data_IF_656360666558
#
_entry.id   IF_656360666558
#
_cell.length_a   1.000
_cell.length_b   1.000
_cell.length_c   1.000
_cell.angle_alpha   90.00
_cell.angle_beta   90.00
_cell.angle_gamma   90.00
#
_symmetry.space_group_name_H-M   'P 1'
#
loop_
_entity.id
_entity.type
_entity.pdbx_description
1 polymer ?
#
# COMPACT_ATOMS: atom_id res chain seq x y z
N UNK A 1 -19.70 14.68 3.89
CA UNK A 1 -20.90 14.40 2.33
C UNK A 1 -19.43 14.53 1.37
N UNK A 2 -19.98 14.01 0.07
CA UNK A 2 -19.13 14.21 -0.97
C UNK A 2 -20.52 14.81 -2.28
N UNK A 3 -20.29 16.05 -2.85
CA UNK A 3 -21.18 16.44 -3.85
C UNK A 3 -20.87 16.89 -5.02
N UNK A 4 -21.19 15.91 -6.30
CA UNK A 4 -20.81 16.44 -7.33
C UNK A 4 -21.61 18.01 -7.65
N UNK A 5 -20.58 18.75 -8.14
CA UNK A 5 -21.18 20.00 -8.18
C UNK A 5 -21.73 20.33 -9.36
N UNK A 6 -22.09 19.54 -10.36
CA UNK A 6 -23.00 19.99 -11.72
C UNK A 6 -24.10 19.13 -11.31
N UNK A 7 -24.50 17.87 -11.03
CA UNK A 7 -25.31 17.26 -10.90
C UNK A 7 -25.96 17.29 -9.82
N UNK A 8 -25.44 17.96 -8.46
CA UNK A 8 -25.98 18.00 -7.40
C UNK A 8 -26.27 16.72 -6.79
N UNK A 9 -25.69 15.38 -7.19
CA UNK A 9 -25.63 13.87 -7.03
C UNK A 9 -24.75 13.87 -5.77
N UNK A 10 -25.48 13.49 -4.76
CA UNK A 10 -24.57 13.06 -3.16
C UNK A 10 -24.11 11.96 -2.78
N UNK A 11 -23.01 11.92 -2.12
CA UNK A 11 -22.59 10.65 -1.16
C UNK A 11 -22.35 11.18 0.28
N UNK A 12 -22.90 9.93 1.40
CA UNK A 12 -22.57 10.40 2.51
C UNK A 12 -22.54 9.21 2.77
N UNK A 13 -20.93 9.17 4.09
CA UNK A 13 -20.35 7.92 4.57
C UNK A 13 -19.97 9.03 5.82
N UNK A 14 -19.98 7.90 7.05
CA UNK A 14 -19.16 8.01 7.67
C UNK A 14 -17.58 7.69 7.91
N UNK A 15 -16.79 7.84 8.87
CA UNK A 15 -15.32 7.45 9.52
C UNK A 15 -14.81 7.77 10.87
N UNK A 16 -14.35 7.49 11.55
CA UNK A 16 -13.19 7.59 12.36
C UNK A 16 -12.35 8.51 12.25
N UNK A 17 -11.51 8.53 10.84
CA UNK A 17 -10.24 9.23 10.56
C UNK A 17 -11.28 10.14 8.98
N UNK A 18 -11.45 11.23 8.92
CA UNK A 18 -12.12 11.94 8.13
C UNK A 18 -11.07 11.86 6.62
N UNK A 19 -10.25 12.36 7.09
CA UNK A 19 -8.83 12.55 6.01
C UNK A 19 -8.81 11.61 5.52
N UNK A 20 -8.33 10.45 6.06
CA UNK A 20 -8.02 8.96 5.13
C UNK A 20 -8.95 8.63 4.44
N UNK A 21 -10.39 8.33 5.01
CA UNK A 21 -11.54 8.45 4.33
C UNK A 21 -11.53 9.00 2.55
N UNK A 22 -11.64 10.13 2.92
CA UNK A 22 -11.75 11.00 1.74
C UNK A 22 -10.45 10.84 0.72
N UNK A 23 -9.03 10.23 1.45
CA UNK A 23 -8.11 10.01 0.34
C UNK A 23 -8.10 8.64 -0.19
N UNK A 24 -8.76 7.47 0.23
CA UNK A 24 -8.90 6.33 0.01
C UNK A 24 -10.50 6.74 -1.12
N UNK A 25 -11.33 7.46 -1.31
CA UNK A 25 -12.39 7.53 -2.23
C UNK A 25 -11.63 8.42 -3.76
N UNK A 26 -10.62 9.01 -3.23
CA UNK A 26 -9.88 9.19 -4.53
C UNK A 26 -8.76 8.40 -5.32
N UNK A 27 -7.95 7.58 -4.18
CA UNK A 27 -6.71 6.26 -4.64
C UNK A 27 -8.05 4.92 -4.93
N UNK A 28 -8.77 4.43 -4.61
CA UNK A 28 -9.67 3.68 -5.20
C UNK A 28 -11.32 4.30 -5.85
N UNK A 29 -11.34 3.91 -7.04
CA UNK A 29 -12.83 3.81 -8.02
C UNK A 29 -13.29 2.51 -7.46
N UNK A 30 -13.01 1.62 -7.02
CA UNK A 30 -14.16 0.87 -6.93
C UNK A 30 -15.92 1.38 -6.37
N UNK A 31 -15.67 1.97 -5.61
CA UNK A 31 -16.51 2.22 -5.42
C UNK A 31 -17.78 3.26 -6.06
N UNK A 32 -18.80 3.18 -6.09
CA UNK A 32 -19.38 3.92 -7.26
C UNK A 32 -19.46 5.53 -7.73
N UNK A 33 -18.85 5.85 -5.90
CA UNK A 33 -18.38 7.79 -6.34
C UNK A 33 -16.97 7.57 -6.08
N UNK A 34 -15.85 6.70 -5.89
CA UNK A 34 -14.69 6.60 -6.77
C UNK A 34 -14.66 6.46 -8.32
N UNK A 35 -15.56 6.04 -8.71
CA UNK A 35 -15.59 5.98 -10.13
C UNK A 35 -16.10 7.23 -10.90
N UNK A 36 -16.98 7.83 -9.88
CA UNK A 36 -17.69 8.85 -10.56
C UNK A 36 -16.58 10.14 -10.07
N UNK A 37 -15.83 10.38 -9.26
CA UNK A 37 -14.89 10.89 -9.23
C UNK A 37 -13.36 11.00 -10.62
N UNK A 38 -13.06 9.53 -10.51
CA UNK A 38 -12.66 9.57 -11.98
C UNK A 38 -13.04 9.68 -12.85
N UNK A 39 -14.53 10.08 -13.29
CA UNK A 39 -15.05 10.08 -14.69
C UNK A 39 -15.23 11.78 -14.92
N UNK A 40 -15.24 12.41 -13.49
CA UNK A 40 -15.36 13.82 -13.71
C UNK A 40 -14.65 14.56 -13.29
N UNK A 41 -13.38 13.95 -12.36
CA UNK A 41 -12.60 14.60 -11.81
C UNK A 41 -12.41 15.39 -10.59
N UNK A 42 -11.78 15.38 -9.47
CA UNK A 42 -11.46 15.83 -7.99
C UNK A 42 -12.37 16.85 -8.11
N UNK A 43 -11.85 17.99 -8.84
CA UNK A 43 -12.27 19.44 -8.96
C UNK A 43 -14.12 19.68 -8.96
N UNK A 44 -14.71 19.00 -9.32
CA UNK A 44 -15.68 18.47 -9.80
C UNK A 44 -16.80 18.13 -9.07
N UNK A 45 -16.02 18.19 -7.46
CA UNK A 45 -16.53 17.03 -6.34
C UNK A 45 -15.97 18.31 -5.31
N UNK A 46 -16.67 18.57 -4.41
CA UNK A 46 -16.39 18.80 -2.90
C UNK A 46 -17.04 18.03 -1.77
N UNK A 47 -16.11 17.96 -0.84
CA UNK A 47 -15.99 17.34 0.42
C UNK A 47 -16.16 18.17 2.11
N UNK A 48 -17.32 17.92 2.76
CA UNK A 48 -17.45 18.05 3.96
C UNK A 48 -18.01 17.65 4.90
N UNK A 49 -17.95 18.04 6.26
CA UNK A 49 -18.20 17.37 7.15
C UNK A 49 -19.39 17.50 7.64
N UNK A 50 -20.77 17.08 7.65
CA UNK A 50 -21.96 17.25 8.23
C UNK A 50 -22.50 17.45 9.68
N UNK A 51 -21.64 16.36 10.16
CA UNK A 51 -21.99 16.13 11.87
C UNK A 51 -20.73 15.92 12.35
N UNK A 52 -20.15 16.36 13.54
CA UNK A 52 -18.92 15.48 14.15
C UNK A 52 -20.26 15.04 15.59
N UNK A 53 -20.22 13.34 15.95
CA UNK A 53 -20.61 12.82 16.77
C UNK A 53 -19.96 12.13 17.58
N UNK A 54 -19.87 11.06 18.36
CA UNK A 54 -19.60 9.91 19.06
C UNK A 54 -19.74 8.62 18.21
N UNK A 55 -18.65 8.03 18.56
CA UNK A 55 -18.20 7.06 17.30
C UNK A 55 -19.19 5.87 17.56
N UNK A 56 -20.10 5.64 18.65
CA UNK A 56 -21.11 4.79 18.43
C UNK A 56 -23.07 5.19 17.98
N UNK A 57 -22.53 6.74 17.27
CA UNK A 57 -23.88 7.33 16.77
C UNK A 57 -23.55 7.33 15.46
N UNK A 58 -22.11 7.01 14.74
CA UNK A 58 -21.57 7.27 13.29
C UNK A 58 -23.20 6.26 12.38
N UNK A 59 -23.40 4.89 12.98
CA UNK A 59 -24.29 4.34 11.88
C UNK A 59 -25.78 5.22 11.77
N UNK A 60 -26.08 5.77 12.94
CA UNK A 60 -27.48 5.91 13.18
C UNK A 60 -27.54 7.68 12.34
N UNK A 61 -26.43 7.96 12.30
CA UNK A 61 -26.46 9.47 11.90
C UNK A 61 -26.18 9.21 9.97
N UNK A 62 -25.41 8.27 9.94
CA UNK A 62 -25.01 7.87 8.24
C UNK A 62 -26.26 7.50 7.88
N UNK A 63 -27.42 6.83 8.42
CA UNK A 63 -28.30 6.17 7.89
C UNK A 63 -29.24 7.65 7.58
N UNK A 64 -29.75 8.37 8.56
CA UNK A 64 -30.25 9.93 8.79
C UNK A 64 -30.01 10.49 7.58
N UNK A 65 -28.64 10.92 7.49
CA UNK A 65 -27.97 11.92 6.64
C UNK A 65 -28.43 11.12 4.72
N UNK A 66 -28.31 9.89 5.14
CA UNK A 66 -28.70 9.40 3.88
C UNK A 66 -29.76 9.30 3.17
N UNK A 67 -30.95 9.00 4.22
CA UNK A 67 -32.73 9.23 4.48
C UNK A 67 -32.78 10.79 3.96
N UNK A 68 -32.26 12.08 4.27
CA UNK A 68 -32.77 13.17 4.40
C UNK A 68 -32.26 13.57 2.46
N UNK A 69 -31.02 13.41 2.30
CA UNK A 69 -30.20 13.62 0.80
C UNK A 69 -31.15 12.80 0.05
N UNK A 70 -31.62 11.86 0.31
CA UNK A 70 -32.00 10.98 -0.88
C UNK A 70 -30.75 10.16 -1.69
N UNK A 71 -29.81 9.84 -1.17
CA UNK A 71 -28.28 9.46 -1.83
C UNK A 71 -28.25 8.53 -2.61
N UNK A 72 -29.50 7.32 -2.25
CA UNK A 72 -29.60 5.85 -2.79
C UNK A 72 -29.98 6.56 -4.23
N UNK A 73 -31.12 6.76 -4.07
CA UNK A 73 -31.82 6.93 -5.69
C UNK A 73 -31.51 8.23 -6.31
N UNK A 74 -30.74 9.74 -5.67
CA UNK A 74 -30.49 10.52 -6.14
C UNK A 74 -29.07 10.71 -5.91
N UNK A 75 -28.69 10.19 -5.50
CA UNK A 75 -26.94 9.82 -4.94
C UNK A 75 -25.69 9.11 -5.73
N UNK A 76 -24.91 8.78 -4.72
CA UNK A 76 -23.84 7.77 -4.99
C UNK A 76 -23.75 6.96 -4.42
N UNK A 77 -24.53 6.67 -2.99
CA UNK A 77 -24.78 5.28 -2.18
C UNK A 77 -25.71 4.42 -2.68
N UNK A 78 -25.39 3.28 -2.23
CA UNK A 78 -25.75 2.10 -2.98
C UNK A 78 -26.72 1.54 -1.86
N UNK A 79 -26.16 1.65 -1.10
CA UNK A 79 -27.50 1.19 0.57
C UNK A 79 -27.64 2.45 1.35
N UNK A 80 -28.99 2.01 2.35
CA UNK A 80 -29.27 3.41 2.86
C UNK A 80 -28.45 3.70 3.99
N UNK A 81 -27.25 3.18 4.65
CA UNK A 81 -26.39 3.22 5.53
C UNK A 81 -26.53 1.94 6.77
N UNK A 82 -25.93 1.95 7.66
CA UNK A 82 -26.24 1.33 8.92
C UNK A 82 -25.18 -0.06 8.58
N UNK A 83 -23.82 0.15 7.59
CA UNK A 83 -23.36 -1.16 7.30
C UNK A 83 -22.37 -1.35 7.69
N UNK A 84 -21.87 -1.13 8.69
CA UNK A 84 -21.45 -1.88 9.78
C UNK A 84 -21.83 -2.98 10.58
N UNK A 85 -21.73 -4.56 9.61
CA UNK A 85 -22.01 -6.07 10.44
C UNK A 85 -20.91 -5.50 11.10
N UNK A 86 -20.75 -5.52 12.83
CA UNK A 86 -19.79 -5.58 13.65
C UNK A 86 -19.65 -7.28 13.29
N UNK A 87 -18.48 -7.23 12.97
CA UNK A 87 -18.13 -8.96 12.69
C UNK A 87 -18.30 -9.40 13.83
N UNK A 88 -18.47 -10.54 14.30
CA UNK A 88 -18.14 -11.56 15.64
C UNK A 88 -16.75 -11.60 15.63
N UNK A 89 -16.30 -11.55 17.06
CA UNK A 89 -14.75 -11.00 16.72
C UNK A 89 -14.62 -12.51 16.41
N UNK A 90 -15.04 -13.56 16.69
CA UNK A 90 -14.66 -15.22 16.58
C UNK A 90 -14.50 -14.93 14.33
N UNK A 91 -14.75 -14.29 13.44
CA UNK A 91 -14.60 -13.79 12.30
C UNK A 91 -13.56 -13.09 12.19
N UNK A 92 -13.51 -12.30 12.82
CA UNK A 92 -12.35 -11.05 13.04
C UNK A 92 -11.02 -12.10 12.85
N UNK A 93 -10.96 -13.02 13.64
CA UNK A 93 -10.01 -14.11 14.27
C UNK A 93 -9.48 -14.70 13.24
N UNK A 94 -10.42 -15.81 12.24
CA UNK A 94 -10.44 -16.07 11.22
C UNK A 94 -10.33 -15.77 9.90
N UNK A 95 -10.33 -14.45 9.75
CA UNK A 95 -10.12 -13.65 8.49
C UNK A 95 -8.33 -13.39 8.45
N UNK A 96 -8.06 -12.80 10.58
CA UNK A 96 -6.92 -12.76 10.72
C UNK A 96 -5.82 -13.58 10.35
N UNK A 97 -6.48 -14.94 11.15
CA UNK A 97 -5.54 -16.46 10.99
C UNK A 97 -5.63 -16.99 9.76
N UNK A 98 -6.16 -16.52 8.55
CA UNK A 98 -6.52 -16.55 7.28
C UNK A 98 -4.93 -15.82 6.42
N UNK A 99 -5.16 -14.41 6.47
CA UNK A 99 -4.19 -13.95 6.73
C UNK A 99 -2.68 -14.19 7.02
N UNK A 100 -2.47 -14.25 8.10
CA UNK A 100 -1.14 -14.85 8.95
C UNK A 100 -0.68 -16.44 8.04
N UNK A 101 -1.98 -17.37 8.07
CA UNK A 101 -1.65 -18.52 6.74
C UNK A 101 -0.93 -18.14 5.26
N UNK A 102 -1.83 -17.24 4.91
CA UNK A 102 -0.75 -16.52 4.17
C UNK A 102 0.08 -15.84 3.81
N UNK A 103 0.83 -15.21 4.67
CA UNK A 103 1.65 -14.56 5.24
C UNK A 103 3.22 -15.87 5.64
N UNK A 104 2.63 -16.14 6.19
CA UNK A 104 3.78 -17.97 6.34
C UNK A 104 3.77 -19.08 5.38
N UNK A 105 2.90 -18.95 4.46
CA UNK A 105 3.31 -19.18 3.36
C UNK A 105 4.47 -18.52 2.03
N UNK A 106 4.57 -17.45 2.19
CA UNK A 106 5.21 -16.17 1.56
C UNK A 106 6.32 -16.76 2.20
N UNK A 107 7.39 -17.13 1.14
CA UNK A 107 8.71 -17.26 1.58
C UNK A 107 9.61 -15.45 2.12
N UNK A 108 10.10 -16.21 3.16
CA UNK A 108 10.68 -15.38 3.89
C UNK A 108 11.40 -13.85 3.14
N UNK A 109 11.22 -12.80 3.65
CA UNK A 109 11.86 -11.67 2.97
C UNK A 109 12.83 -11.74 3.54
N UNK A 110 14.35 -12.00 2.05
CA UNK A 110 15.44 -12.10 2.50
C UNK A 110 15.77 -10.55 2.56
N UNK A 111 16.53 -10.46 4.17
CA UNK A 111 17.27 -9.39 4.47
C UNK A 111 18.45 -9.56 4.42
N UNK A 112 19.59 -8.34 3.28
CA UNK A 112 20.90 -9.02 2.94
C UNK A 112 21.44 -7.81 4.46
N UNK A 113 21.73 -8.44 5.24
CA UNK A 113 22.98 -7.37 5.90
C UNK A 113 24.15 -6.85 5.59
N UNK A 114 24.62 -5.84 4.97
CA UNK A 114 26.26 -5.30 4.89
C UNK A 114 26.33 -5.02 6.39
N UNK A 115 28.14 -5.31 6.21
CA UNK A 115 28.54 -4.97 7.33
C UNK A 115 28.70 -3.25 7.29
N UNK A 116 27.57 -2.79 8.21
CA UNK A 116 26.97 -1.34 8.12
C UNK A 116 25.83 -0.58 8.47
N UNK A 117 25.04 -1.64 9.11
CA UNK A 117 23.82 -1.75 9.98
C UNK A 117 22.64 -1.80 8.55
N UNK A 118 21.56 -2.38 9.75
CA UNK A 118 20.18 -2.93 8.99
C UNK A 118 19.66 -1.98 8.57
N UNK A 119 19.71 -1.79 7.05
CA UNK A 119 18.40 -1.37 6.05
C UNK A 119 17.83 -2.21 5.26
N UNK A 120 16.55 -1.71 5.05
CA UNK A 120 14.98 -2.42 4.92
C UNK A 120 14.84 -3.74 3.89
N UNK A 121 13.96 -4.02 4.03
CA UNK A 121 13.57 -5.64 3.70
C UNK A 121 13.39 -5.48 2.02
N UNK A 122 14.10 -5.78 1.37
CA UNK A 122 14.36 -6.17 -0.33
C UNK A 122 13.12 -7.05 -0.69
N UNK A 123 12.07 -6.49 -1.60
CA UNK A 123 10.92 -6.76 -2.22
C UNK A 123 11.19 -7.83 -3.26
N UNK A 124 12.39 -8.31 -3.59
CA UNK A 124 13.01 -9.30 -4.76
C UNK A 124 11.95 -11.22 -4.62
N UNK A 125 11.22 -11.18 -5.58
CA UNK A 125 10.70 -12.21 -6.45
C UNK A 125 11.53 -13.88 -6.24
N UNK A 126 13.22 -12.80 -6.31
CA UNK A 126 13.92 -14.25 -6.09
C UNK A 126 14.61 -14.96 -5.52
N UNK A 127 13.98 -16.02 -5.66
CA UNK A 127 15.03 -17.44 -4.74
C UNK A 127 16.23 -17.24 -4.64
N UNK A 128 16.96 -16.93 -3.72
CA UNK A 128 18.23 -17.45 -3.80
C UNK A 128 18.51 -18.71 -2.98
N UNK A 129 19.70 -19.15 -2.99
CA UNK A 129 19.75 -20.82 -2.62
C UNK A 129 20.70 -20.66 -1.76
N UNK A 130 19.78 -20.62 -0.49
CA UNK A 130 20.56 -20.99 0.91
C UNK A 130 21.15 -22.07 1.03
N UNK A 131 22.35 -22.03 1.43
CA UNK A 131 23.77 -23.13 1.53
C UNK A 131 24.15 -22.97 2.76
N UNK A 132 23.98 -22.43 3.44
CA UNK A 132 23.48 -22.34 5.40
C UNK A 132 23.27 -21.26 6.18
N UNK A 133 23.30 -21.21 7.11
CA UNK A 133 23.15 -20.17 8.38
C UNK A 133 24.23 -18.34 7.77
N UNK A 134 24.89 -19.09 7.53
CA UNK A 134 25.78 -17.76 7.13
C UNK A 134 26.53 -17.42 6.19
N UNK A 135 25.86 -18.25 4.50
CA UNK A 135 26.14 -17.76 3.39
C UNK A 135 24.72 -18.18 2.37
N UNK A 136 24.53 -16.74 1.38
CA UNK A 136 23.41 -16.57 0.73
C UNK A 136 24.08 -16.69 -0.30
N UNK A 137 24.34 -17.46 -1.63
CA UNK A 137 24.70 -17.95 -2.55
C UNK A 137 23.87 -17.25 -3.91
N UNK A 138 23.76 -16.03 -4.38
CA UNK A 138 23.20 -15.74 -5.61
C UNK A 138 24.00 -16.70 -6.92
N UNK A 139 23.29 -16.68 -7.93
CA UNK A 139 23.77 -16.82 -9.30
C UNK A 139 23.78 -15.86 -10.16
N UNK A 140 24.96 -15.90 -10.83
CA UNK A 140 25.41 -14.47 -11.38
C UNK A 140 24.20 -13.78 -12.46
N UNK A 141 23.18 -14.47 -12.62
CA UNK A 141 21.70 -13.88 -13.20
C UNK A 141 20.92 -13.03 -12.03
N UNK A 142 21.00 -13.80 -10.56
CA UNK A 142 20.18 -13.04 -9.87
C UNK A 142 21.08 -12.07 -9.05
N UNK A 143 22.35 -12.09 -8.88
CA UNK A 143 23.39 -10.90 -8.76
C UNK A 143 22.98 -9.78 -9.49
N UNK A 144 23.09 -9.81 -10.52
CA UNK A 144 22.67 -8.39 -12.19
C UNK A 144 21.43 -8.35 -11.63
N UNK A 145 20.51 -8.32 -11.17
CA UNK A 145 18.80 -8.23 -10.98
C UNK A 145 19.32 -7.27 -9.62
N UNK A 146 20.10 -7.79 -8.57
CA UNK A 146 19.70 -7.71 -7.54
C UNK A 146 20.64 -5.89 -7.68
N UNK A 147 21.90 -5.99 -8.58
CA UNK A 147 22.78 -4.80 -8.56
C UNK A 147 21.78 -3.79 -9.35
N UNK A 148 21.39 -4.13 -10.48
CA UNK A 148 20.71 -3.16 -11.11
C UNK A 148 19.14 -2.86 -10.49
N UNK A 149 18.44 -3.29 -9.34
CA UNK A 149 18.05 -2.90 -8.16
C UNK A 149 18.20 -1.43 -7.39
N UNK A 150 19.82 -2.00 -7.31
CA UNK A 150 20.32 -1.00 -6.13
C UNK A 150 20.62 0.50 -7.13
N UNK A 151 20.75 -0.01 -8.29
CA UNK A 151 20.98 1.45 -9.23
C UNK A 151 19.74 2.30 -8.91
N UNK A 152 18.77 2.02 -9.00
CA UNK A 152 17.27 2.84 -8.97
C UNK A 152 17.58 4.13 -7.81
N UNK A 153 17.07 5.31 -8.82
CA UNK A 153 17.40 6.78 -8.09
C UNK A 153 16.79 6.76 -6.31
N UNK A 154 16.11 5.61 -5.87
CA UNK A 154 15.67 5.70 -4.51
C UNK A 154 16.65 5.47 -3.57
N UNK A 155 17.96 4.33 -3.87
CA UNK A 155 18.92 3.88 -3.31
C UNK A 155 19.99 4.99 -3.29
N UNK A 156 20.12 5.94 -4.00
CA UNK A 156 21.16 6.59 -4.39
C UNK A 156 21.78 7.49 -2.85
N UNK A 157 21.08 7.64 -2.22
CA UNK A 157 20.99 7.94 -0.56
C UNK A 157 21.70 7.33 0.38
N UNK A 158 21.52 6.22 0.02
CA UNK A 158 22.34 4.86 0.98
C UNK A 158 23.76 4.77 0.80
N UNK A 159 24.54 4.65 1.40
CA UNK A 159 26.11 4.60 1.54
C UNK A 159 26.63 3.62 0.41
N UNK A 160 26.14 3.40 0.05
CA UNK A 160 26.73 1.81 -0.61
C UNK A 160 26.42 2.45 -2.23
N UNK A 161 24.92 2.64 -2.08
CA UNK A 161 24.51 3.45 -3.67
C UNK A 161 25.37 4.68 -3.89
N UNK A 162 25.94 5.30 -3.30
CA UNK A 162 26.26 6.78 -3.09
C UNK A 162 28.15 6.30 -3.98
N UNK A 163 28.53 5.27 -3.45
CA UNK A 163 30.11 4.81 -3.55
C UNK A 163 30.04 4.24 -5.42
N UNK A 164 29.06 3.64 -5.54
CA UNK A 164 28.74 2.68 -6.72
C UNK A 164 28.50 3.88 -7.78
N UNK A 165 27.65 4.83 -7.42
CA UNK A 165 26.82 5.59 -8.32
C UNK A 165 27.83 6.44 -9.38
N UNK A 166 29.15 6.54 -8.52
CA UNK A 166 30.17 7.78 -9.49
C UNK A 166 31.23 6.23 -10.30
N UNK A 167 30.70 5.46 -10.24
CA UNK A 167 31.72 4.26 -10.96
C UNK A 167 31.29 4.39 -12.55
N UNK A 168 31.98 4.60 -13.19
CA UNK A 168 31.95 4.80 -15.00
C UNK A 168 31.35 3.29 -15.40
N UNK A 169 31.09 3.10 -16.37
CA UNK A 169 29.83 1.43 -16.84
C UNK A 169 30.97 0.75 -17.26
N UNK A 170 31.99 0.61 -17.35
CA UNK A 170 33.94 -0.58 -17.83
C UNK A 170 33.67 -0.91 -16.37
N UNK A 171 34.36 -0.19 -14.91
CA UNK A 171 34.39 -0.45 -13.89
C UNK A 171 33.37 -1.29 -13.37
N UNK A 172 31.94 -1.08 -13.29
CA UNK A 172 31.23 -1.56 -12.77
C UNK A 172 31.34 -3.06 -12.71
N UNK A 173 31.54 -3.84 -13.95
CA UNK A 173 31.75 -5.21 -14.02
C UNK A 173 33.15 -6.11 -13.07
N UNK A 174 33.75 -5.09 -12.94
CA UNK A 174 35.13 -5.50 -11.99
C UNK A 174 34.82 -5.18 -10.39
N UNK A 175 34.15 -3.99 -10.13
CA UNK A 175 34.08 -3.72 -8.70
C UNK A 175 32.33 -5.38 -8.24
N UNK A 176 31.70 -5.37 -9.37
CA UNK A 176 30.78 -6.76 -9.16
C UNK A 176 31.45 -7.99 -8.78
N UNK A 177 32.45 -8.50 -9.90
CA UNK A 177 33.46 -9.64 -9.69
C UNK A 177 33.91 -9.19 -8.48
N UNK A 178 35.10 -8.16 -8.10
CA UNK A 178 35.68 -8.41 -6.72
C UNK A 178 34.83 -8.13 -5.60
N UNK A 179 33.52 -7.77 -5.38
CA UNK A 179 32.71 -8.00 -4.23
C UNK A 179 32.00 -9.46 -4.15
N UNK A 180 32.21 -9.96 -5.31
CA UNK A 180 31.37 -11.69 -5.30
C UNK A 180 33.11 -12.48 -4.57
N UNK A 181 34.04 -12.30 -5.25
CA UNK A 181 35.30 -13.29 -5.08
C UNK A 181 35.85 -13.04 -3.57
N UNK A 182 35.03 -11.39 -2.98
CA UNK A 182 35.99 -11.40 -1.87
C UNK A 182 34.60 -12.15 -0.56
N UNK A 183 33.67 -13.07 -1.20
CA UNK A 183 32.70 -13.65 -0.09
C UNK A 183 32.75 -15.00 -0.54
N UNK A 184 33.67 -15.65 -1.49
CA UNK A 184 34.05 -16.83 -1.50
C UNK A 184 35.22 -17.49 -1.18
N UNK A 185 35.94 -16.66 -0.31
CA UNK A 185 37.29 -16.87 -0.12
C UNK A 185 36.97 -16.70 1.85
#
# INVERSE_FOLDING_TARGET
MIKHVQSGKMYIGQSRNISKRWNDHLRYGNSRIGKAIRKYGKERFYFEVLELCHPNDLNDKEIYYIGKFDSVRNGYNILPGGGQFDMPESVKIRIGNSQRKRYAKRPPKCFVTFSGGKQNAMPLNVRPKILSTDQVVFSDYQARIIIDHMFKPHYRDNKIGAELWNIDGADKEMVINALFRSQLA
#
